data_IF_988908245684
#
_entry.id   IF_988908245684
#
_cell.length_a   1.000
_cell.length_b   1.000
_cell.length_c   1.000
_cell.angle_alpha   90.00
_cell.angle_beta   90.00
_cell.angle_gamma   90.00
#
_symmetry.space_group_name_H-M   'P 1'
#
loop_
_entity.id
_entity.type
_entity.pdbx_description
1 polymer ?
#
# COMPACT_ATOMS: atom_id res chain seq x y z
N UNK A 1 19.81 -24.31 19.68
CA UNK A 1 20.83 -22.68 19.52
C UNK A 1 19.77 -21.72 19.55
N UNK A 2 20.38 -20.76 20.37
CA UNK A 2 19.43 -19.48 20.35
C UNK A 2 18.43 -19.29 19.62
N UNK A 3 17.15 -19.00 20.45
CA UNK A 3 16.18 -18.18 20.07
C UNK A 3 16.02 -17.10 20.37
N UNK A 4 16.39 -15.99 18.92
CA UNK A 4 17.21 -15.12 18.79
C UNK A 4 15.70 -14.14 18.70
N UNK A 5 14.59 -13.35 19.14
CA UNK A 5 13.70 -12.96 19.10
C UNK A 5 13.43 -12.25 17.93
N UNK A 6 12.61 -12.47 16.73
CA UNK A 6 11.53 -11.96 15.98
C UNK A 6 11.74 -10.30 15.91
N UNK A 7 12.96 -9.94 15.73
CA UNK A 7 13.35 -8.66 15.20
C UNK A 7 13.18 -8.41 13.98
N UNK A 8 12.89 -9.67 13.13
CA UNK A 8 12.83 -9.28 11.54
C UNK A 8 10.94 -8.67 11.33
N UNK A 9 11.17 -7.71 10.55
CA UNK A 9 10.09 -7.39 10.42
C UNK A 9 9.15 -7.58 8.90
N UNK A 10 10.27 -8.06 7.91
CA UNK A 10 9.85 -8.69 6.64
C UNK A 10 11.57 -9.46 5.94
N UNK A 11 10.68 -10.65 5.62
CA UNK A 11 11.90 -11.31 5.02
C UNK A 11 11.23 -11.59 3.37
N UNK A 12 12.27 -11.25 2.58
CA UNK A 12 11.49 -11.80 1.41
C UNK A 12 12.99 -12.46 0.90
N UNK A 13 12.74 -13.57 -0.27
CA UNK A 13 13.83 -13.92 -1.03
C UNK A 13 13.13 -14.20 -2.73
N UNK A 14 14.36 -13.96 -3.51
CA UNK A 14 14.14 -14.36 -5.02
C UNK A 14 15.23 -14.41 -6.00
N UNK A 15 14.73 -14.68 -6.88
CA UNK A 15 15.91 -14.63 -8.40
C UNK A 15 15.35 -13.54 -9.11
N UNK A 16 16.65 -12.63 -9.23
CA UNK A 16 16.95 -11.34 -10.33
C UNK A 16 16.00 -11.88 -11.66
N UNK A 17 15.70 -10.55 -12.28
CA UNK A 17 15.22 -10.68 -13.45
C UNK A 17 16.32 -10.93 -14.43
N UNK A 18 16.45 -11.60 -15.86
CA UNK A 18 17.33 -11.81 -16.78
C UNK A 18 18.26 -10.15 -16.60
N UNK A 19 19.20 -10.24 -17.09
CA UNK A 19 20.44 -11.00 -17.33
C UNK A 19 21.10 -11.62 -15.86
N UNK A 20 21.04 -11.48 -14.65
CA UNK A 20 21.78 -11.58 -13.48
C UNK A 20 21.41 -13.12 -13.22
N UNK A 21 19.87 -12.99 -13.30
CA UNK A 21 19.48 -14.34 -12.31
C UNK A 21 19.97 -15.15 -10.90
N UNK A 22 20.63 -14.08 -10.18
CA UNK A 22 21.40 -14.12 -8.88
C UNK A 22 20.10 -14.52 -7.97
N UNK A 23 20.05 -15.43 -6.98
CA UNK A 23 20.08 -15.45 -5.83
C UNK A 23 19.54 -14.30 -4.82
N UNK A 24 18.82 -13.71 -4.37
CA UNK A 24 18.94 -12.78 -2.99
C UNK A 24 18.06 -12.91 -2.04
N UNK A 25 17.74 -12.79 -0.88
CA UNK A 25 17.62 -12.16 0.40
C UNK A 25 17.58 -10.64 0.70
N UNK A 26 16.55 -10.33 1.34
CA UNK A 26 16.41 -8.96 1.91
C UNK A 26 15.71 -9.65 3.52
N UNK A 27 15.84 -9.09 4.41
CA UNK A 27 15.63 -8.95 5.52
C UNK A 27 15.32 -7.39 5.99
N UNK A 28 14.17 -6.86 6.64
CA UNK A 28 14.50 -5.60 6.94
C UNK A 28 13.88 -6.32 8.63
N UNK A 29 14.95 -5.39 9.76
CA UNK A 29 14.94 -4.97 10.61
C UNK A 29 14.28 -3.94 11.25
N UNK A 30 13.71 -4.24 12.62
CA UNK A 30 13.50 -2.73 13.45
C UNK A 30 14.61 -1.61 13.59
N UNK A 31 15.79 -1.60 13.22
CA UNK A 31 17.08 -0.97 13.09
C UNK A 31 17.56 -0.77 11.64
N UNK A 32 18.16 -1.75 10.58
CA UNK A 32 18.28 -2.37 9.49
C UNK A 32 17.87 -2.73 8.41
N UNK A 33 18.34 -2.44 7.04
CA UNK A 33 18.25 -3.28 6.09
C UNK A 33 19.34 -4.28 5.62
N UNK A 34 18.61 -5.47 5.91
CA UNK A 34 19.73 -6.52 5.43
C UNK A 34 19.60 -7.28 3.53
N UNK A 35 20.67 -6.68 2.86
CA UNK A 35 20.62 -7.21 1.39
C UNK A 35 21.47 -8.29 1.21
N UNK A 36 21.21 -9.79 0.89
CA UNK A 36 22.18 -10.83 0.49
C UNK A 36 21.89 -11.31 -1.33
N UNK A 37 22.96 -11.67 -1.45
CA UNK A 37 23.04 -12.26 -3.05
C UNK A 37 23.79 -13.11 -3.04
N UNK A 38 23.47 -14.47 -3.83
CA UNK A 38 24.47 -15.57 -4.38
C UNK A 38 24.82 -14.90 -5.90
N UNK A 39 25.66 -14.96 -6.19
CA UNK A 39 26.15 -15.16 -7.61
C UNK A 39 25.84 -16.57 -8.50
N UNK A 40 25.19 -17.09 -9.08
CA UNK A 40 24.65 -18.06 -9.98
C UNK A 40 25.41 -17.79 -11.10
N UNK A 41 26.69 -18.06 -11.46
CA UNK A 41 27.67 -18.54 -12.96
C UNK A 41 27.50 -20.15 -13.27
N UNK A 42 27.61 -20.39 -14.50
CA UNK A 42 28.22 -21.54 -15.00
C UNK A 42 29.42 -21.38 -15.41
N UNK A 43 30.16 -19.79 -15.57
CA UNK A 43 31.76 -19.46 -15.51
C UNK A 43 32.67 -20.05 -14.32
N UNK A 44 33.97 -20.27 -14.86
CA UNK A 44 34.64 -21.09 -14.14
C UNK A 44 35.46 -19.78 -13.00
N UNK A 45 35.33 -18.61 -13.32
CA UNK A 45 35.44 -17.48 -12.62
C UNK A 45 34.71 -17.26 -11.24
N UNK A 46 33.31 -17.49 -11.66
CA UNK A 46 32.51 -17.53 -10.22
C UNK A 46 32.40 -18.40 -9.60
N UNK A 47 33.36 -19.74 -9.46
CA UNK A 47 33.11 -21.29 -9.13
C UNK A 47 32.99 -20.81 -7.40
N UNK A 48 33.62 -20.29 -7.16
CA UNK A 48 34.04 -19.96 -5.78
C UNK A 48 33.74 -18.39 -5.07
N UNK A 49 32.96 -17.97 -6.04
CA UNK A 49 32.10 -16.40 -5.56
C UNK A 49 31.54 -16.76 -4.50
N UNK A 50 31.76 -15.96 -3.29
CA UNK A 50 31.32 -16.11 -2.30
C UNK A 50 29.75 -15.61 -2.31
N UNK A 51 28.50 -15.70 -1.26
CA UNK A 51 27.51 -14.90 -1.04
C UNK A 51 28.09 -13.24 -0.53
N UNK A 52 27.30 -12.09 -1.29
CA UNK A 52 27.31 -10.80 -0.79
C UNK A 52 26.58 -10.56 0.32
N UNK A 53 27.46 -9.36 1.35
CA UNK A 53 25.74 -8.98 2.16
C UNK A 53 26.35 -7.34 2.35
N UNK A 54 24.95 -6.63 2.28
CA UNK A 54 25.06 -5.31 2.46
C UNK A 54 24.09 -4.99 3.95
N UNK A 55 24.48 -4.09 5.03
CA UNK A 55 23.28 -3.77 5.78
C UNK A 55 23.87 -2.33 5.49
N UNK A 56 22.53 -1.61 5.71
CA UNK A 56 22.15 -0.51 5.51
C UNK A 56 21.12 -0.04 6.65
N UNK A 57 21.09 1.11 7.16
CA UNK A 57 20.18 1.91 7.96
C UNK A 57 19.20 2.05 7.16
N UNK A 58 17.63 2.24 7.92
CA UNK A 58 16.96 2.57 6.82
C UNK A 58 16.76 3.81 6.40
N UNK A 59 17.22 4.59 6.75
CA UNK A 59 17.89 5.90 5.67
C UNK A 59 18.53 6.18 4.66
N UNK A 60 19.95 5.30 5.13
CA UNK A 60 20.50 5.10 3.79
C UNK A 60 20.16 4.06 2.98
N UNK A 61 19.86 3.38 2.83
CA UNK A 61 18.84 2.11 2.31
C UNK A 61 18.00 3.43 0.87
N UNK A 62 16.89 4.34 1.57
CA UNK A 62 16.63 5.33 1.13
C UNK A 62 17.26 5.70 -0.40
N UNK A 63 18.33 6.09 0.71
CA UNK A 63 19.65 6.94 -0.21
C UNK A 63 20.43 6.28 -1.24
N UNK A 64 20.36 4.86 -1.29
CA UNK A 64 21.12 4.35 -2.06
C UNK A 64 20.15 4.17 -3.87
N UNK A 65 20.39 4.64 -4.50
CA UNK A 65 20.00 4.56 -6.29
C UNK A 65 20.56 2.65 -6.53
N UNK A 66 21.54 2.70 -6.05
CA UNK A 66 21.98 1.10 -7.00
C UNK A 66 21.14 -0.01 -6.20
N UNK A 67 20.53 0.15 -5.15
CA UNK A 67 19.64 -1.35 -4.89
C UNK A 67 18.24 -1.22 -5.27
N UNK A 68 17.95 0.67 -5.12
CA UNK A 68 16.49 0.55 -5.60
C UNK A 68 16.15 0.75 -7.18
N UNK A 69 17.17 0.61 -7.69
CA UNK A 69 16.74 0.72 -9.36
C UNK A 69 17.12 -0.99 -9.84
N UNK A 70 17.56 -1.73 -8.84
CA UNK A 70 17.90 -2.91 -9.52
C UNK A 70 16.84 -3.89 -9.00
N UNK A 71 16.20 -3.82 -8.03
CA UNK A 71 14.79 -4.25 -7.68
C UNK A 71 14.00 -3.56 -7.18
N UNK A 72 12.49 -3.95 -7.73
CA UNK A 72 11.40 -3.33 -7.85
C UNK A 72 10.74 -4.22 -6.24
N UNK A 73 11.44 -4.16 -4.91
CA UNK A 73 10.91 -3.77 -4.07
C UNK A 73 9.36 -3.81 -3.80
N UNK A 74 8.38 -3.19 -3.99
CA UNK A 74 6.76 -2.74 -3.94
C UNK A 74 5.87 -3.72 -4.44
N UNK A 75 6.76 -4.41 -5.95
CA UNK A 75 6.22 -5.31 -6.59
C UNK A 75 6.15 -6.64 -5.69
N UNK A 76 7.19 -6.44 -5.12
CA UNK A 76 7.57 -7.95 -4.61
C UNK A 76 6.85 -8.03 -2.72
N UNK A 77 6.06 -7.22 -2.31
CA UNK A 77 5.30 -6.98 -0.94
C UNK A 77 4.26 -8.08 -1.01
N UNK A 78 3.70 -9.04 0.07
CA UNK A 78 2.52 -9.60 0.00
C UNK A 78 1.41 -8.57 -0.10
N UNK A 79 0.14 -8.98 -0.69
CA UNK A 79 -0.82 -8.34 -0.70
C UNK A 79 -1.12 -7.22 0.12
N UNK A 80 -1.19 -7.92 1.68
CA UNK A 80 -1.39 -7.90 2.82
C UNK A 80 -0.91 -6.20 3.06
N UNK A 81 0.80 -6.64 3.23
CA UNK A 81 1.35 -5.47 3.62
C UNK A 81 1.14 -4.04 2.61
N UNK A 82 0.61 -4.78 1.29
CA UNK A 82 0.49 -3.24 0.91
C UNK A 82 -0.85 -3.20 -0.03
N UNK A 83 -2.11 -3.23 1.18
CA UNK A 83 -3.42 -2.52 1.25
C UNK A 83 -2.70 -2.34 2.51
N UNK A 84 -1.93 -2.52 3.94
CA UNK A 84 -1.91 -2.10 4.68
C UNK A 84 -1.34 -0.12 4.34
N UNK A 85 -0.27 -0.31 3.86
CA UNK A 85 0.69 0.91 2.94
C UNK A 85 -0.34 1.80 1.95
N UNK A 86 -1.15 1.17 1.67
CA UNK A 86 -2.39 1.51 0.46
C UNK A 86 -3.26 2.40 1.39
N UNK A 87 -3.86 2.12 2.42
CA UNK A 87 -4.26 2.29 3.55
C UNK A 87 -4.30 3.63 3.96
N UNK A 88 -2.80 4.57 4.04
CA UNK A 88 -2.22 5.81 4.67
C UNK A 88 -2.16 6.63 3.76
N UNK A 89 -2.56 6.04 2.35
CA UNK A 89 -2.51 6.34 1.01
C UNK A 89 -4.25 7.60 0.50
N UNK A 90 -3.88 9.06 0.30
CA UNK A 90 -4.99 9.44 0.11
C UNK A 90 -5.56 9.11 -1.33
N UNK A 91 -7.09 9.60 -1.90
CA UNK A 91 -8.01 8.72 -2.95
C UNK A 91 -7.07 9.21 -4.32
N UNK A 92 -6.62 10.31 -4.04
CA UNK A 92 -5.67 10.66 -5.23
C UNK A 92 -4.65 10.09 -5.58
N UNK A 93 -3.64 9.32 -4.49
CA UNK A 93 -2.79 8.77 -4.75
C UNK A 93 -2.99 7.37 -5.02
N UNK A 94 -4.26 6.60 -4.63
CA UNK A 94 -4.54 5.36 -4.49
C UNK A 94 -5.10 5.76 -6.51
N UNK A 95 -6.06 6.39 -6.53
CA UNK A 95 -6.32 6.54 -7.94
C UNK A 95 -4.90 6.69 -8.92
N UNK A 96 -3.77 7.18 -8.85
CA UNK A 96 -2.52 7.54 -9.09
C UNK A 96 -1.82 6.24 -9.08
N UNK A 97 -2.14 5.44 -8.36
CA UNK A 97 -1.32 4.41 -7.97
C UNK A 97 -1.84 2.98 -8.92
N UNK A 98 -3.16 3.16 -9.13
CA UNK A 98 -4.03 2.13 -9.53
C UNK A 98 -3.76 2.60 -11.34
N UNK A 99 -2.97 3.24 -11.82
CA UNK A 99 -2.54 3.18 -12.96
C UNK A 99 -0.82 2.83 -13.40
N UNK A 100 -0.32 2.44 -12.21
CA UNK A 100 1.09 2.07 -12.57
C UNK A 100 0.78 0.62 -13.00
N UNK A 101 -0.01 -0.32 -12.62
CA UNK A 101 -0.17 -1.48 -13.19
C UNK A 101 -1.00 -2.36 -12.95
N UNK A 102 -1.58 -3.35 -13.51
CA UNK A 102 -2.65 -4.46 -13.22
C UNK A 102 -2.92 -4.66 -11.76
N UNK A 103 -1.16 -4.92 -11.05
CA UNK A 103 -1.24 -5.59 -10.13
C UNK A 103 -2.26 -4.42 -9.33
N UNK A 104 -1.39 -3.42 -9.09
CA UNK A 104 -1.92 -2.02 -8.25
C UNK A 104 -3.85 -1.76 -8.93
N UNK A 105 -3.88 -2.01 -10.13
CA UNK A 105 -5.25 -1.65 -10.25
C UNK A 105 -5.92 -2.58 -9.58
N UNK A 106 -5.55 -3.72 -9.38
CA UNK A 106 -6.67 -4.85 -8.90
C UNK A 106 -6.20 -4.60 -7.62
N UNK A 107 -5.36 -4.30 -6.90
CA UNK A 107 -5.68 -3.81 -5.53
C UNK A 107 -6.25 -2.99 -4.52
N UNK A 108 -5.93 -1.68 -5.24
CA UNK A 108 -6.46 -0.58 -5.20
C UNK A 108 -8.04 -0.47 -5.48
N UNK A 109 -8.46 -1.55 -6.74
CA UNK A 109 -10.07 -1.72 -6.54
C UNK A 109 -10.40 -2.89 -5.83
N UNK A 110 -9.95 -3.31 -4.62
CA UNK A 110 -10.53 -4.51 -3.81
C UNK A 110 -11.22 -3.74 -2.99
N UNK A 111 -12.44 -4.64 -2.54
CA UNK A 111 -13.18 -4.28 -1.45
C UNK A 111 -12.38 -4.00 0.02
N UNK A 112 -11.60 -5.02 0.25
CA UNK A 112 -10.48 -5.16 1.44
C UNK A 112 -10.22 -3.67 1.51
N UNK A 113 -9.46 -3.02 0.65
CA UNK A 113 -9.12 -1.63 0.79
C UNK A 113 -9.77 -0.46 0.88
N UNK A 114 -11.07 -0.58 0.61
CA UNK A 114 -12.00 0.26 0.32
C UNK A 114 -13.19 0.24 1.93
N UNK A 115 -13.06 -0.81 2.37
CA UNK A 115 -13.50 -1.07 3.48
C UNK A 115 -12.94 -0.41 4.89
N UNK A 116 -11.80 -0.67 4.65
CA UNK A 116 -10.19 0.28 5.68
C UNK A 116 -10.84 1.91 5.78
N UNK A 117 -10.88 2.13 4.30
CA UNK A 117 -11.05 3.72 3.57
C UNK A 117 -12.19 3.95 4.05
N UNK A 118 -13.70 3.34 4.37
CA UNK A 118 -14.73 3.86 4.48
C UNK A 118 -14.92 3.91 5.38
N UNK A 119 -14.38 2.61 6.62
CA UNK A 119 -14.52 2.95 8.19
C UNK A 119 -13.21 3.60 8.68
N UNK A 120 -12.07 4.54 8.35
CA UNK A 120 -11.71 5.34 8.76
C UNK A 120 -12.23 6.90 8.47
N UNK A 121 -12.95 6.83 7.29
CA UNK A 121 -14.11 7.81 6.75
C UNK A 121 -15.11 8.94 7.91
N UNK A 122 -15.70 7.44 7.72
CA UNK A 122 -17.39 7.68 8.54
C UNK A 122 -17.38 7.14 9.67
N UNK A 123 -16.12 6.80 10.20
CA UNK A 123 -16.08 6.13 11.64
C UNK A 123 -17.18 4.80 12.59
N UNK A 124 -18.41 4.95 12.22
CA UNK A 124 -19.70 4.15 12.73
C UNK A 124 -20.00 3.72 11.39
N UNK A 125 -19.67 2.39 11.56
CA UNK A 125 -20.49 1.43 10.12
C UNK A 125 -21.81 0.89 10.70
N UNK A 126 -22.49 1.19 10.43
CA UNK A 126 -23.89 0.89 10.77
C UNK A 126 -24.24 -1.27 9.82
N UNK A 127 -24.91 -2.00 10.79
CA UNK A 127 -24.95 -3.18 10.12
C UNK A 127 -25.57 -3.11 8.57
N UNK A 128 -26.60 -2.04 8.41
CA UNK A 128 -27.21 -1.69 7.68
C UNK A 128 -26.17 -1.68 6.22
N UNK A 129 -25.35 -0.70 6.64
CA UNK A 129 -24.81 0.01 6.02
C UNK A 129 -23.52 -1.18 5.27
N UNK A 130 -22.94 -2.21 6.17
CA UNK A 130 -22.65 -3.07 6.07
C UNK A 130 -22.91 -3.97 5.26
N UNK A 131 -23.99 -4.42 5.12
CA UNK A 131 -25.15 -5.67 4.48
C UNK A 131 -25.28 -4.80 3.44
N UNK A 132 -25.71 -3.99 2.86
CA UNK A 132 -25.18 -3.06 1.37
C UNK A 132 -24.01 -3.45 0.88
N UNK A 133 -23.14 -2.83 1.53
CA UNK A 133 -21.93 -2.89 1.23
C UNK A 133 -21.29 -3.83 0.65
N UNK A 134 -21.56 -5.36 1.32
CA UNK A 134 -20.93 -6.63 0.58
C UNK A 134 -22.56 -6.78 -0.19
N UNK A 135 -23.63 -6.11 -0.89
CA UNK A 135 -24.12 -6.62 -2.18
C UNK A 135 -23.91 -6.08 -3.15
N UNK A 136 -23.51 -4.51 -3.21
CA UNK A 136 -23.03 -3.40 -4.39
C UNK A 136 -21.17 -3.33 -4.07
N UNK A 137 -20.48 -4.03 -3.12
CA UNK A 137 -19.21 -3.57 -3.54
C UNK A 137 -19.06 -2.20 -2.30
N UNK A 138 -17.69 -2.41 -1.77
CA UNK A 138 -17.19 -0.93 -0.57
C UNK A 138 -17.28 0.47 -1.66
N UNK A 139 -16.60 -0.06 -2.91
CA UNK A 139 -15.98 1.08 -3.71
C UNK A 139 -17.16 1.78 -4.25
N UNK A 140 -18.48 0.74 -4.57
CA UNK A 140 -19.93 1.48 -5.09
C UNK A 140 -20.22 2.52 -3.95
N UNK A 141 -20.42 1.19 -2.90
CA UNK A 141 -20.88 1.80 -1.39
C UNK A 141 -20.36 3.42 -1.33
N UNK A 142 -19.01 3.54 -1.00
CA UNK A 142 -18.42 4.69 -1.00
C UNK A 142 -18.68 5.96 -1.68
N UNK A 143 -19.14 5.97 -3.00
CA UNK A 143 -19.41 6.67 -4.23
C UNK A 143 -20.78 6.63 -4.33
N UNK A 144 -21.66 6.02 -3.81
CA UNK A 144 -23.05 5.87 -3.85
C UNK A 144 -23.37 7.03 -2.62
N UNK A 145 -22.94 6.31 -1.44
CA UNK A 145 -22.87 7.42 -0.24
C UNK A 145 -22.28 8.85 -0.50
N UNK A 146 -21.36 8.82 -1.19
CA UNK A 146 -20.05 10.65 -1.27
C UNK A 146 -21.26 11.73 -2.17
N UNK A 147 -22.12 10.57 -3.22
CA UNK A 147 -23.07 11.63 -3.58
C UNK A 147 -23.99 11.94 -2.85
N UNK A 148 -25.06 11.23 -1.80
CA UNK A 148 -25.79 11.33 -1.45
C UNK A 148 -25.28 12.33 -0.16
N UNK A 149 -24.35 12.59 0.42
CA UNK A 149 -23.73 13.73 1.48
C UNK A 149 -23.65 14.87 0.59
N UNK A 150 -23.17 14.93 -0.72
CA UNK A 150 -22.91 15.89 -1.40
C UNK A 150 -24.34 16.81 -1.62
N UNK A 151 -25.13 15.74 -2.05
CA UNK A 151 -26.55 15.65 -2.06
C UNK A 151 -26.93 16.40 -0.86
N UNK A 152 -26.90 16.17 0.14
CA UNK A 152 -27.59 16.70 1.67
C UNK A 152 -26.59 17.91 2.02
N UNK A 153 -25.85 17.91 1.93
CA UNK A 153 -24.51 19.10 1.56
C UNK A 153 -25.70 20.23 0.92
N UNK A 154 -25.90 19.58 -0.32
CA UNK A 154 -26.21 20.74 -1.41
C UNK A 154 -27.91 21.34 -1.22
N UNK A 155 -28.32 20.39 -0.49
CA UNK A 155 -29.95 20.58 0.16
C UNK A 155 -29.60 21.34 1.25
N UNK A 156 -28.97 21.62 2.08
CA UNK A 156 -28.56 22.40 3.17
C UNK A 156 -27.99 23.84 2.79
N UNK A 157 -27.08 23.99 2.10
CA UNK A 157 -26.53 25.10 1.30
C UNK A 157 -27.98 25.90 0.80
N UNK A 158 -29.26 25.42 0.11
CA UNK A 158 -30.23 25.85 -0.58
C UNK A 158 -30.99 26.22 0.80
N UNK A 159 -31.13 25.47 1.38
CA UNK A 159 -31.93 25.32 2.72
C UNK A 159 -31.39 26.81 3.76
N UNK A 160 -30.51 26.86 3.68
CA UNK A 160 -29.79 28.38 4.38
C UNK A 160 -29.47 29.94 3.44
N UNK A 161 -31.03 30.31 2.67
CA UNK A 161 -31.65 31.76 2.82
C UNK A 161 -31.80 32.51 4.09
N UNK A 162 -31.41 33.61 4.00
CA UNK A 162 -31.55 34.30 5.85
C UNK A 162 -33.12 34.25 5.79
N UNK A 163 -33.08 33.89 6.96
CA UNK A 163 -34.25 33.91 7.70
C UNK A 163 -33.85 35.40 9.34
N UNK A 164 -34.47 36.44 8.64
CA UNK A 164 -34.35 37.49 9.65
C UNK A 164 -34.56 39.19 8.69
N UNK A 165 -36.36 39.25 8.66
CA UNK A 165 -37.05 38.91 9.13
C UNK A 165 -37.20 40.64 9.42
N UNK A 166 -37.68 41.49 8.61
CA UNK A 166 -38.32 42.89 9.27
C UNK A 166 -39.44 43.38 7.73
N UNK A 167 -40.23 42.84 8.24
CA UNK A 167 -42.16 43.47 8.21
C UNK A 167 -42.24 44.47 9.18
N UNK A 168 -42.23 45.80 8.52
CA UNK A 168 -43.31 47.01 9.20
C UNK A 168 -43.51 46.72 10.58
N UNK A 169 -43.43 47.71 11.48
CA UNK A 169 -43.80 49.39 11.94
C UNK A 169 -42.98 50.19 11.88
#
# INVERSE_FOLDING_TARGET
>A
MASLLDDTLFETRGQAPSPSKDFYQIIVTRKEVIFRWWKISLRSEYREARPGELKESHEDFLDNPSLQSNFDFLVRLPDTLLLYIMSYLDLEDIARLSQVSHRFETLCNSDKLWEVIVQDLLGTITPEMKSLAQEIGWKQFFFTNKLQLQLQLRRRKKKSPGSSGSLSD
#
